data_IF_707997075049
#
_entry.id   IF_707997075049
#
_cell.length_a   1.000
_cell.length_b   1.000
_cell.length_c   1.000
_cell.angle_alpha   90.00
_cell.angle_beta   90.00
_cell.angle_gamma   90.00
#
_symmetry.space_group_name_H-M   'P 1'
#
loop_
_entity.id
_entity.type
_entity.pdbx_description
1 polymer ?
#
# COMPACT_ATOMS: atom_id res chain seq x y z
N UNK A 1 17.04 -3.89 -13.22
CA UNK A 1 15.71 -4.44 -13.40
C UNK A 1 14.72 -3.33 -13.31
N UNK A 2 13.89 -2.65 -13.66
CA UNK A 2 12.90 -1.66 -13.23
C UNK A 2 11.90 -2.42 -13.09
N UNK A 3 10.96 -1.45 -12.30
CA UNK A 3 9.93 -1.47 -11.26
C UNK A 3 8.69 -1.95 -12.35
N UNK A 4 8.92 -1.35 -13.28
CA UNK A 4 7.59 -1.28 -14.84
C UNK A 4 8.10 -3.01 -14.99
N UNK A 5 8.91 -3.29 -15.34
CA UNK A 5 9.21 -4.57 -16.16
C UNK A 5 9.00 -5.95 -14.69
N UNK A 6 8.80 -5.79 -13.46
CA UNK A 6 8.75 -6.66 -12.02
C UNK A 6 7.16 -6.57 -12.45
N UNK A 7 6.32 -5.15 -12.40
CA UNK A 7 4.99 -5.23 -12.27
C UNK A 7 4.09 -5.87 -13.75
N UNK A 8 4.93 -6.18 -15.11
CA UNK A 8 5.04 -6.67 -15.95
C UNK A 8 4.67 -7.81 -16.25
N UNK A 9 5.62 -8.56 -15.36
CA UNK A 9 6.18 -9.74 -15.53
C UNK A 9 5.26 -10.71 -14.11
N UNK A 10 4.87 -9.83 -13.04
CA UNK A 10 3.54 -10.46 -12.44
C UNK A 10 2.26 -10.08 -12.84
N UNK A 11 2.01 -9.28 -13.72
CA UNK A 11 0.70 -9.42 -14.66
C UNK A 11 0.60 -10.35 -15.48
N UNK A 12 1.64 -10.50 -16.24
CA UNK A 12 1.60 -11.88 -17.12
C UNK A 12 2.03 -13.55 -16.19
N UNK A 13 2.42 -12.98 -15.04
CA UNK A 13 2.33 -14.30 -14.33
C UNK A 13 0.53 -14.54 -13.40
N UNK A 14 -0.26 -13.54 -13.30
CA UNK A 14 -1.27 -13.97 -12.70
C UNK A 14 -2.47 -14.04 -14.12
N UNK A 15 -2.09 -13.44 -15.21
CA UNK A 15 -3.27 -14.10 -15.99
C UNK A 15 -2.74 -15.26 -16.60
N UNK A 16 -1.80 -15.68 -16.79
CA UNK A 16 -1.20 -17.62 -17.24
C UNK A 16 -1.92 -17.96 -15.91
N UNK A 17 -2.05 -17.94 -14.44
CA UNK A 17 -2.68 -18.52 -13.37
C UNK A 17 -4.09 -18.33 -13.70
N UNK A 18 -5.07 -17.10 -13.87
CA UNK A 18 -6.33 -17.16 -14.10
C UNK A 18 -6.77 -18.08 -15.51
N UNK A 19 -5.88 -18.09 -16.35
CA UNK A 19 -6.13 -19.01 -17.31
C UNK A 19 -6.12 -20.23 -17.61
N UNK A 20 -5.12 -20.57 -16.27
CA UNK A 20 -4.88 -22.37 -15.91
C UNK A 20 -6.06 -22.48 -14.66
N UNK A 21 -6.48 -21.70 -13.78
CA UNK A 21 -8.25 -21.80 -13.44
C UNK A 21 -9.07 -22.14 -13.86
N UNK A 22 -9.21 -20.93 -14.97
CA UNK A 22 -10.50 -21.51 -15.98
C UNK A 22 -10.35 -22.58 -16.97
N UNK A 23 -9.44 -22.87 -17.58
CA UNK A 23 -8.99 -24.07 -18.35
C UNK A 23 -9.46 -25.58 -17.21
N UNK A 24 -8.81 -25.69 -16.58
CA UNK A 24 -8.83 -26.42 -15.04
C UNK A 24 -10.55 -26.50 -14.72
N UNK A 25 -11.17 -25.41 -14.88
CA UNK A 25 -12.55 -25.50 -14.47
C UNK A 25 -12.21 -25.67 -12.27
N UNK A 26 -10.99 -25.09 -11.72
CA UNK A 26 -10.85 -25.12 -10.23
C UNK A 26 -11.59 -24.35 -9.96
N UNK A 27 -12.10 -24.59 -9.00
CA UNK A 27 -13.36 -23.75 -8.23
C UNK A 27 -12.15 -22.17 -7.46
N UNK A 28 -12.64 -21.03 -8.13
CA UNK A 28 -12.09 -20.25 -7.91
C UNK A 28 -11.69 -19.93 -6.05
N UNK A 29 -10.63 -20.21 -5.43
CA UNK A 29 -10.58 -20.19 -3.99
C UNK A 29 -11.59 -19.17 -3.55
N UNK A 30 -12.44 -19.95 -2.17
CA UNK A 30 -13.24 -19.02 -2.10
C UNK A 30 -13.20 -18.79 -0.76
N UNK A 31 -12.17 -17.91 0.13
CA UNK A 31 -11.92 -17.32 1.13
C UNK A 31 -12.48 -18.02 2.22
N UNK A 32 -14.02 -17.22 1.92
CA UNK A 32 -15.57 -17.85 2.81
C UNK A 32 -15.63 -19.42 2.93
N UNK A 33 -15.12 -20.05 2.23
CA UNK A 33 -15.67 -21.64 1.89
C UNK A 33 -14.39 -22.54 2.40
N UNK A 34 -13.10 -21.87 2.69
CA UNK A 34 -11.90 -22.33 3.97
C UNK A 34 -12.07 -22.03 5.02
N UNK A 35 -12.21 -23.19 6.29
CA UNK A 35 -12.85 -22.71 7.45
C UNK A 35 -11.56 -22.44 8.72
N UNK A 36 -10.04 -22.62 7.52
CA UNK A 36 -8.94 -22.33 8.37
C UNK A 36 -8.51 -20.57 8.02
N UNK A 37 -9.39 -20.44 6.87
CA UNK A 37 -8.53 -18.87 6.41
C UNK A 37 -10.19 -17.80 7.46
N UNK A 38 -11.25 -18.52 7.61
CA UNK A 38 -12.49 -17.78 8.36
C UNK A 38 -11.92 -18.02 9.72
N UNK A 39 -11.37 -18.71 10.15
CA UNK A 39 -10.66 -18.89 11.43
C UNK A 39 -9.54 -17.78 11.83
N UNK A 40 -8.68 -17.72 10.85
CA UNK A 40 -7.73 -16.54 10.92
C UNK A 40 -8.34 -14.67 10.73
N UNK A 41 -9.36 -14.79 9.89
CA UNK A 41 -10.32 -13.61 9.96
C UNK A 41 -11.38 -13.29 11.39
N UNK A 42 -11.44 -14.40 11.78
CA UNK A 42 -12.45 -14.08 13.21
C UNK A 42 -10.98 -14.04 14.20
N UNK A 43 -9.84 -14.28 14.42
CA UNK A 43 -8.98 -14.48 15.39
C UNK A 43 -8.37 -12.96 15.39
N UNK A 44 -7.91 -12.37 13.66
CA UNK A 44 -7.77 -11.04 13.45
C UNK A 44 -8.38 -9.77 13.94
N UNK A 45 -10.16 -10.39 13.82
CA UNK A 45 -11.00 -9.37 13.84
C UNK A 45 -11.23 -9.28 16.02
N UNK A 46 -10.83 -10.46 16.38
CA UNK A 46 -10.76 -10.35 17.57
C UNK A 46 -9.75 -9.36 18.45
N UNK A 47 -8.64 -9.74 17.81
CA UNK A 47 -7.51 -8.81 18.48
C UNK A 47 -8.01 -7.08 17.96
N UNK A 48 -7.99 -7.07 16.63
CA UNK A 48 -8.53 -5.62 16.34
C UNK A 48 -10.07 -4.98 17.20
N UNK A 49 -10.84 -5.76 17.96
CA UNK A 49 -11.27 -4.97 18.63
C UNK A 49 -11.06 -4.80 20.14
N UNK A 50 -10.06 -5.78 20.65
CA UNK A 50 -9.14 -5.87 21.55
C UNK A 50 -8.37 -4.35 21.66
N UNK A 51 -7.53 -4.59 20.49
CA UNK A 51 -7.03 -3.29 20.53
C UNK A 51 -8.07 -1.73 20.49
N UNK A 52 -8.63 -1.76 19.78
CA UNK A 52 -9.79 -0.56 19.98
C UNK A 52 -10.39 -0.53 21.16
N UNK A 53 -10.31 -1.78 21.58
CA UNK A 53 -11.23 -0.93 22.74
C UNK A 53 -10.59 -0.55 24.52
N UNK A 54 -8.91 -1.11 23.82
CA UNK A 54 -7.87 -0.76 24.52
C UNK A 54 -7.59 0.68 24.70
N UNK A 55 -7.40 1.40 23.29
CA UNK A 55 -7.35 2.92 22.55
C UNK A 55 -8.57 3.85 22.96
N UNK A 56 -9.53 2.73 23.18
CA UNK A 56 -11.19 3.83 23.60
C UNK A 56 -10.72 3.90 25.27
N UNK A 57 -10.15 3.31 25.97
CA UNK A 57 -9.98 2.95 27.33
C UNK A 57 -8.77 4.34 27.57
N UNK A 58 -7.65 4.42 26.59
CA UNK A 58 -6.52 4.97 26.96
C UNK A 58 -7.15 6.37 26.41
N UNK A 59 -7.98 6.86 26.04
CA UNK A 59 -7.96 7.78 24.98
C UNK A 59 -6.90 8.27 24.07
N UNK A 60 -6.55 7.38 23.43
CA UNK A 60 -5.47 7.08 22.40
C UNK A 60 -6.37 6.68 21.30
N UNK A 61 -5.88 7.26 20.09
CA UNK A 61 -6.20 6.91 18.99
C UNK A 61 -6.86 5.70 18.29
N UNK A 62 -7.97 5.36 17.95
CA UNK A 62 -7.97 3.64 17.85
C UNK A 62 -6.79 2.66 16.90
N UNK A 63 -6.79 1.68 17.00
CA UNK A 63 -5.51 1.09 15.88
C UNK A 63 -6.07 1.17 14.68
N UNK A 64 -5.38 1.72 13.56
CA UNK A 64 -5.65 1.77 12.40
C UNK A 64 -5.19 0.80 11.50
N UNK A 65 -6.08 0.54 10.72
CA UNK A 65 -6.03 -0.76 9.93
C UNK A 65 -4.93 -0.53 8.65
N UNK A 66 -3.66 -0.05 8.61
CA UNK A 66 -3.19 0.00 7.43
C UNK A 66 -3.20 -1.09 6.14
N UNK A 67 -3.55 -2.09 6.42
CA UNK A 67 -3.42 -3.55 5.31
C UNK A 67 -4.61 -3.03 4.30
N UNK A 68 -5.25 -2.03 4.46
CA UNK A 68 -7.31 -1.38 3.63
C UNK A 68 -6.47 0.05 3.18
N UNK A 69 -5.73 0.30 3.88
CA UNK A 69 -5.54 2.41 2.67
C UNK A 69 -4.50 2.37 2.29
N UNK A 70 -4.64 2.94 1.34
CA UNK A 70 -3.89 3.00 -0.04
C UNK A 70 -3.27 4.09 -0.26
N UNK A 71 -2.77 5.24 -0.46
CA UNK A 71 -1.68 6.61 -0.43
C UNK A 71 -1.42 6.57 -1.32
N UNK A 72 -1.58 7.61 -2.59
CA UNK A 72 -0.51 7.97 -3.17
C UNK A 72 -0.02 9.41 -2.80
N UNK A 73 1.41 9.32 -3.35
CA UNK A 73 2.30 10.05 -2.92
C UNK A 73 2.63 10.78 -3.71
N UNK A 74 2.72 12.04 -4.05
CA UNK A 74 3.32 12.28 -5.45
C UNK A 74 4.57 13.65 -5.38
N UNK A 75 5.55 12.95 -5.55
CA UNK A 75 6.66 13.61 -5.22
C UNK A 75 6.60 15.20 -6.34
N UNK A 76 8.06 16.19 -6.38
CA UNK A 76 8.13 16.78 -7.37
C UNK A 76 9.70 17.14 -7.77
N UNK A 77 10.10 17.55 -8.12
CA UNK A 77 11.82 17.83 -8.23
C UNK A 77 11.93 19.00 -7.09
N UNK A 78 12.96 19.13 -6.74
CA UNK A 78 13.84 20.25 -5.56
C UNK A 78 14.37 21.24 -6.75
N UNK A 79 14.46 22.24 -6.62
CA UNK A 79 14.50 23.26 -7.46
C UNK A 79 16.16 22.76 -7.27
N UNK A 80 16.90 23.16 -9.16
CA UNK A 80 18.19 23.19 -9.37
C UNK A 80 18.68 21.84 -9.84
N UNK A 81 17.88 20.65 -9.93
CA UNK A 81 18.05 19.50 -10.24
C UNK A 81 17.77 19.65 -12.12
N UNK A 82 18.77 19.64 -12.77
CA UNK A 82 18.78 19.67 -14.16
C UNK A 82 18.61 18.48 -15.36
N UNK A 83 17.08 17.95 -14.61
CA UNK A 83 16.55 16.57 -15.58
C UNK A 83 15.55 16.99 -15.57
N UNK A 84 14.33 17.96 -16.66
CA UNK A 84 13.34 18.29 -16.48
C UNK A 84 12.90 17.58 -17.43
N UNK A 85 12.38 16.59 -17.90
CA UNK A 85 11.71 15.68 -18.27
C UNK A 85 11.09 14.35 -18.16
N UNK A 86 11.69 14.30 -16.93
CA UNK A 86 10.94 13.21 -16.22
C UNK A 86 9.50 13.17 -15.17
N UNK A 87 8.36 12.87 -15.41
CA UNK A 87 7.17 12.95 -14.65
C UNK A 87 8.06 12.32 -13.38
N UNK A 88 7.57 13.44 -12.55
CA UNK A 88 8.21 12.71 -11.02
C UNK A 88 6.85 11.72 -10.50
N UNK A 89 7.79 10.73 -10.43
CA UNK A 89 7.19 9.50 -9.79
C UNK A 89 6.01 9.58 -8.80
N UNK A 90 4.94 9.07 -9.08
CA UNK A 90 3.91 8.76 -8.20
C UNK A 90 3.78 7.43 -7.54
N UNK A 91 3.70 7.33 -5.75
CA UNK A 91 3.91 6.16 -5.60
C UNK A 91 2.44 5.75 -4.32
N UNK A 92 2.58 4.78 -4.78
CA UNK A 92 1.20 3.96 -4.08
C UNK A 92 1.72 3.19 -2.72
N UNK A 93 1.55 3.64 -1.60
CA UNK A 93 2.34 3.10 -0.38
C UNK A 93 0.95 2.72 0.37
N UNK A 94 0.91 1.77 1.25
CA UNK A 94 0.00 1.05 2.12
C UNK A 94 0.90 2.13 3.34
N UNK A 95 -0.62 2.84 4.16
CA UNK A 95 0.07 3.30 5.38
C UNK A 95 -1.10 3.40 6.69
N UNK A 96 -0.60 3.52 7.52
CA UNK A 96 -2.15 3.70 8.60
C UNK A 96 -2.92 4.92 8.76
N UNK A 97 -1.71 6.37 8.43
CA UNK A 97 -2.16 7.63 8.06
C UNK A 97 -1.30 8.33 6.80
N UNK A 98 -1.99 9.11 6.63
CA UNK A 98 -1.41 10.09 5.64
C UNK A 98 0.17 10.68 6.29
N UNK A 99 0.57 10.71 7.67
CA UNK A 99 1.67 10.96 7.88
C UNK A 99 2.96 9.95 7.80
N UNK A 100 2.45 8.62 7.96
CA UNK A 100 3.00 7.32 7.97
C UNK A 100 3.33 7.13 6.69
N UNK A 101 2.32 7.33 5.94
CA UNK A 101 2.62 7.33 4.20
C UNK A 101 3.41 8.20 3.46
N UNK A 102 3.90 9.28 3.97
CA UNK A 102 4.98 10.44 3.98
C UNK A 102 6.29 9.97 4.14
N UNK A 103 6.44 9.81 5.66
CA UNK A 103 7.60 9.10 6.38
C UNK A 103 7.79 7.88 5.78
N UNK A 104 6.93 6.89 4.84
CA UNK A 104 7.61 5.85 4.14
C UNK A 104 8.22 6.43 3.39
N UNK A 105 7.52 7.21 2.52
CA UNK A 105 8.01 7.45 0.72
C UNK A 105 9.39 8.81 0.98
N UNK A 106 9.20 9.18 1.86
CA UNK A 106 10.59 10.03 2.74
C UNK A 106 11.75 8.60 3.15
N UNK A 107 11.63 7.68 3.84
CA UNK A 107 12.58 6.62 3.77
C UNK A 107 13.16 5.97 2.17
N UNK A 108 12.48 6.25 1.53
CA UNK A 108 12.59 5.86 -0.38
C UNK A 108 13.42 6.67 -0.76
N UNK A 109 13.27 7.64 -0.88
CA UNK A 109 13.79 8.93 -1.54
C UNK A 109 14.60 9.63 -0.85
N UNK A 110 14.45 9.80 0.14
CA UNK A 110 14.83 11.11 1.10
C UNK A 110 16.35 10.68 1.81
N UNK A 111 17.05 9.66 1.77
CA UNK A 111 18.28 9.13 1.84
C UNK A 111 19.62 10.04 1.17
N UNK A 112 20.30 10.57 2.22
CA UNK A 112 21.77 11.21 1.38
C UNK A 112 22.52 9.72 2.27
N UNK A 113 22.69 9.15 0.74
CA UNK A 113 23.60 8.40 0.27
C UNK A 113 25.01 9.05 -0.50
N UNK A 114 26.09 8.75 -0.35
CA UNK A 114 27.54 9.35 -1.06
C UNK A 114 27.34 9.15 -2.78
N UNK A 115 26.10 8.85 -3.57
CA UNK A 115 25.55 8.82 -4.63
C UNK A 115 24.00 10.42 -4.86
N UNK A 116 24.55 11.10 -4.67
CA UNK A 116 23.41 12.07 -5.25
C UNK A 116 23.23 12.50 -6.28
N UNK A 117 22.14 11.16 -6.51
CA UNK A 117 20.90 12.16 -7.32
C UNK A 117 19.32 11.76 -7.11
N UNK A 118 18.93 13.00 -6.90
CA UNK A 118 17.41 13.53 -7.07
C UNK A 118 16.90 14.45 -6.19
N UNK A 119 17.30 15.36 -5.83
CA UNK A 119 15.89 16.09 -4.77
C UNK A 119 14.77 16.14 -5.18
N UNK A 120 13.87 15.28 -4.24
CA UNK A 120 12.50 15.25 -4.65
C UNK A 120 11.78 15.55 -3.62
N UNK A 121 10.90 16.90 -3.74
CA UNK A 121 9.85 17.09 -2.24
C UNK A 121 8.29 16.48 -1.94
N UNK A 122 8.17 16.12 -1.21
CA UNK A 122 6.65 15.46 -1.00
C UNK A 122 5.77 16.34 -1.66
N UNK A 123 5.39 16.34 -2.39
CA UNK A 123 4.15 17.39 -2.88
C UNK A 123 2.50 17.29 -2.88
N UNK A 124 2.28 16.16 -2.17
CA UNK A 124 0.91 15.75 -1.78
C UNK A 124 0.61 14.06 -1.17
N UNK A 125 0.00 13.69 -0.23
CA UNK A 125 -0.16 12.77 0.00
C UNK A 125 -1.72 12.59 0.16
N UNK A 126 -2.46 11.33 -0.57
CA UNK A 126 -3.67 11.55 -0.78
C UNK A 126 -4.49 9.77 -0.43
N UNK A 127 -5.15 9.89 0.18
CA UNK A 127 -6.40 8.38 0.20
C UNK A 127 -6.50 7.93 -1.12
N UNK A 128 -6.33 7.06 -1.78
CA UNK A 128 -7.05 6.61 -2.45
C UNK A 128 -7.82 5.67 -2.31
N UNK A 129 -7.42 4.68 -1.66
CA UNK A 129 -8.13 3.73 -0.84
C UNK A 129 -8.75 3.70 1.03
N UNK A 130 -9.29 3.11 1.28
CA UNK A 130 -10.87 3.44 0.55
C UNK A 130 -11.22 4.33 0.46
N UNK A 131 -12.03 4.70 -0.41
CA UNK A 131 -13.28 5.72 -1.11
C UNK A 131 -13.41 6.61 -0.12
N UNK A 132 -13.30 7.47 -0.14
CA UNK A 132 -14.24 8.40 0.93
C UNK A 132 -15.80 8.25 1.30
N UNK A 133 -16.25 7.25 2.56
CA UNK A 133 -17.33 6.94 2.76
C UNK A 133 -17.52 5.69 2.44
N UNK A 134 -16.32 4.46 2.12
CA UNK A 134 -16.48 3.36 2.70
C UNK A 134 -15.86 3.16 3.30
N UNK A 135 -16.70 1.92 4.22
CA UNK A 135 -16.08 1.37 5.81
C UNK A 135 -15.38 0.37 5.46
N UNK A 136 -14.03 0.24 6.08
CA UNK A 136 -13.08 -1.16 6.09
C UNK A 136 -13.81 -2.39 6.44
#
# INVERSE_FOLDING_TARGET
>A
MSELFIAELRRLQWERIAALVDRERMAAYAPCRDSRAVCYEQQRLKRLMTDVAEAERSGVEGPEISRHRVYRVNARPTAGCSGSDMPAPAMHLMAASAGEAAERAWAVHGRDGVYQRGGYRIASVTQILPEPGELF
#
